data_IF_654303582385
#
_entry.id   IF_654303582385
#
_cell.length_a   1.000
_cell.length_b   1.000
_cell.length_c   1.000
_cell.angle_alpha   90.00
_cell.angle_beta   90.00
_cell.angle_gamma   90.00
#
_symmetry.space_group_name_H-M   'P 1'
#
loop_
_entity.id
_entity.type
_entity.pdbx_description
1 polymer ?
#
# COMPACT_ATOMS: atom_id res chain seq x y z
N UNK A 1 -52.75 21.33 -51.28
CA UNK A 1 -51.67 20.40 -51.67
C UNK A 1 -51.18 19.79 -50.65
N UNK A 2 -50.99 18.36 -50.42
CA UNK A 2 -50.47 17.32 -50.13
C UNK A 2 -49.83 17.39 -48.27
N UNK A 3 -50.28 16.61 -48.30
CA UNK A 3 -49.83 15.41 -46.45
C UNK A 3 -48.42 15.92 -46.57
N UNK A 4 -47.57 15.58 -45.31
CA UNK A 4 -46.92 14.62 -44.70
C UNK A 4 -46.98 15.25 -43.10
N UNK A 5 -47.50 14.12 -42.32
CA UNK A 5 -46.55 13.62 -40.84
C UNK A 5 -45.58 13.30 -40.74
N UNK A 6 -44.68 14.23 -39.55
CA UNK A 6 -43.78 13.61 -38.96
C UNK A 6 -43.17 13.84 -37.15
N UNK A 7 -43.86 13.52 -36.51
CA UNK A 7 -43.50 13.23 -35.13
C UNK A 7 -41.54 12.79 -35.15
N UNK A 8 -40.79 13.36 -34.63
CA UNK A 8 -39.36 12.63 -33.97
C UNK A 8 -38.33 13.61 -33.60
N UNK A 9 -39.05 13.61 -32.01
CA UNK A 9 -37.56 12.45 -31.33
C UNK A 9 -37.13 13.40 -30.45
N UNK A 10 -37.08 14.11 -29.17
CA UNK A 10 -35.49 15.12 -28.34
C UNK A 10 -35.00 13.32 -28.29
N UNK A 11 -33.44 13.94 -29.03
CA UNK A 11 -32.51 12.87 -28.66
C UNK A 11 -31.58 13.82 -27.95
N UNK A 12 -31.16 13.76 -26.42
CA UNK A 12 -30.36 13.85 -25.71
C UNK A 12 -28.93 12.71 -25.88
N UNK A 13 -28.08 13.54 -27.09
CA UNK A 13 -26.83 12.74 -27.03
C UNK A 13 -26.40 13.62 -25.82
N UNK A 14 -25.84 12.91 -24.76
CA UNK A 14 -24.77 12.52 -23.50
C UNK A 14 -23.78 11.80 -24.46
N UNK A 15 -22.90 13.31 -24.22
CA UNK A 15 -21.66 12.87 -24.96
C UNK A 15 -20.44 12.52 -23.35
N UNK A 16 -20.74 10.61 -23.32
CA UNK A 16 -19.81 10.46 -22.86
C UNK A 16 -18.84 10.32 -24.01
N UNK A 17 -17.35 10.96 -23.66
CA UNK A 17 -16.60 10.45 -23.78
C UNK A 17 -16.38 9.23 -23.58
N UNK A 18 -16.01 8.27 -24.50
CA UNK A 18 -15.82 6.79 -24.15
C UNK A 18 -13.91 6.77 -24.37
N UNK A 19 -13.77 6.96 -23.17
CA UNK A 19 -12.09 6.70 -23.01
C UNK A 19 -11.56 5.42 -22.73
N UNK A 20 -10.60 4.97 -23.86
CA UNK A 20 -10.79 3.65 -24.11
C UNK A 20 -10.21 2.90 -23.29
N UNK A 21 -10.70 1.46 -22.65
CA UNK A 21 -10.82 0.30 -22.93
C UNK A 21 -9.12 0.00 -22.40
N UNK A 22 -7.95 -0.34 -21.73
CA UNK A 22 -7.10 -1.51 -21.96
C UNK A 22 -8.05 -2.76 -21.56
N UNK A 23 -7.74 -3.62 -22.28
CA UNK A 23 -8.14 -4.87 -22.11
C UNK A 23 -7.34 -5.37 -20.31
N UNK A 24 -8.26 -6.39 -19.90
CA UNK A 24 -7.54 -7.79 -18.76
C UNK A 24 -6.39 -7.02 -18.33
N UNK A 25 -6.04 -6.76 -16.94
CA UNK A 25 -5.52 -7.22 -15.86
C UNK A 25 -6.30 -6.77 -14.38
N UNK A 26 -7.00 -8.11 -13.95
CA UNK A 26 -7.68 -8.21 -12.46
C UNK A 26 -7.62 -6.82 -11.98
N UNK A 27 -8.38 -5.85 -11.71
CA UNK A 27 -8.65 -5.39 -10.80
C UNK A 27 -9.47 -6.07 -9.65
N UNK A 28 -8.28 -6.17 -8.60
CA UNK A 28 -8.65 -6.74 -7.70
C UNK A 28 -9.25 -5.54 -7.12
N UNK A 29 -10.64 -6.00 -6.51
CA UNK A 29 -10.95 -5.65 -5.64
C UNK A 29 -10.45 -4.62 -4.40
N UNK A 30 -10.13 -3.50 -4.22
CA UNK A 30 -9.53 -2.48 -3.10
C UNK A 30 -10.28 -3.81 -1.80
N UNK A 31 -9.59 -5.13 -1.15
CA UNK A 31 -9.11 -5.51 -0.28
C UNK A 31 -9.89 -4.30 0.88
N UNK A 32 -10.76 -3.74 1.61
CA UNK A 32 -10.96 -3.26 2.62
C UNK A 32 -9.55 -3.24 3.43
N UNK A 33 -8.63 -1.80 2.87
CA UNK A 33 -7.21 -2.12 3.09
C UNK A 33 -7.24 -1.77 4.86
N UNK A 34 -7.07 -2.96 5.43
CA UNK A 34 -6.85 -2.26 6.97
C UNK A 34 -5.44 -2.44 7.12
N UNK A 35 -4.89 -2.07 6.05
CA UNK A 35 -3.63 -1.11 6.25
C UNK A 35 -3.21 0.62 7.06
N UNK A 36 -2.96 0.10 8.23
CA UNK A 36 -3.12 0.93 9.20
C UNK A 36 -1.56 2.26 8.84
N UNK A 37 -0.92 1.52 8.24
CA UNK A 37 -0.15 2.51 7.43
C UNK A 37 1.03 1.78 6.33
N UNK A 38 1.21 2.60 5.49
CA UNK A 38 2.35 2.01 4.57
C UNK A 38 2.87 3.59 3.78
N UNK A 39 4.29 3.23 3.33
CA UNK A 39 5.46 4.15 3.07
C UNK A 39 6.26 3.36 2.47
N UNK A 40 6.48 4.14 0.94
CA UNK A 40 7.64 3.91 0.48
C UNK A 40 9.16 4.31 0.93
N UNK A 41 10.14 3.10 0.23
CA UNK A 41 11.69 3.33 0.92
C UNK A 41 12.55 4.15 -0.29
N UNK A 42 12.73 5.45 -0.52
CA UNK A 42 13.55 5.65 -1.28
C UNK A 42 14.57 4.82 -1.75
N UNK A 43 15.08 4.49 -2.86
CA UNK A 43 16.25 3.28 -2.75
C UNK A 43 17.48 3.79 -2.44
N UNK A 44 17.70 5.52 -2.91
CA UNK A 44 19.35 5.93 -2.22
C UNK A 44 19.47 6.71 -0.87
N UNK A 45 18.11 6.46 -0.31
CA UNK A 45 17.95 6.28 1.42
C UNK A 45 18.43 5.25 1.96
N UNK A 46 17.76 4.06 1.13
CA UNK A 46 18.36 2.82 1.90
C UNK A 46 19.83 2.39 1.61
N UNK A 47 20.24 2.70 0.58
CA UNK A 47 21.84 2.34 -0.11
C UNK A 47 22.55 3.31 0.91
N UNK A 48 22.22 4.68 0.69
CA UNK A 48 23.09 5.13 2.03
C UNK A 48 22.62 5.22 3.33
N UNK A 49 21.98 3.75 4.22
CA UNK A 49 21.55 3.97 5.06
C UNK A 49 21.21 5.50 6.35
N UNK A 50 20.68 6.26 5.34
CA UNK A 50 20.03 7.35 6.06
C UNK A 50 19.61 7.48 7.57
N UNK A 51 20.29 8.26 8.54
CA UNK A 51 19.75 8.12 9.63
C UNK A 51 18.62 8.48 9.66
N UNK A 52 17.46 9.30 8.88
CA UNK A 52 16.04 9.86 8.52
C UNK A 52 15.22 8.87 8.22
N UNK A 53 15.69 7.81 7.75
CA UNK A 53 14.94 6.69 7.25
C UNK A 53 14.97 5.50 8.27
N UNK A 54 16.36 5.50 9.04
CA UNK A 54 16.58 4.90 10.37
C UNK A 54 15.67 5.49 11.62
N UNK A 55 14.68 6.72 11.20
CA UNK A 55 14.15 7.46 12.35
C UNK A 55 12.80 7.22 11.87
N UNK A 56 12.31 6.93 10.76
CA UNK A 56 11.21 6.68 10.09
C UNK A 56 10.59 5.50 10.19
N UNK A 57 11.74 4.40 10.04
CA UNK A 57 11.74 2.70 10.32
C UNK A 57 11.11 2.78 12.25
N UNK A 58 11.87 3.19 12.81
CA UNK A 58 11.66 3.39 14.53
C UNK A 58 10.31 3.63 14.71
N UNK A 59 9.94 4.66 14.10
CA UNK A 59 8.75 5.15 14.29
C UNK A 59 7.79 4.35 14.06
N UNK A 60 7.93 3.66 12.93
CA UNK A 60 6.73 2.07 12.50
C UNK A 60 6.65 1.75 12.75
N UNK A 61 7.93 0.81 13.09
CA UNK A 61 7.95 -0.05 14.75
C UNK A 61 7.07 0.14 15.83
N UNK A 62 7.61 1.38 16.34
CA UNK A 62 6.94 2.17 17.31
C UNK A 62 5.20 1.73 17.34
N UNK A 63 4.60 2.64 16.09
CA UNK A 63 3.38 2.63 15.65
C UNK A 63 2.92 1.34 15.89
N UNK A 64 3.09 0.28 14.94
CA UNK A 64 2.80 -1.34 15.15
C UNK A 64 2.94 -1.18 16.44
N UNK A 65 3.67 -1.74 17.82
CA UNK A 65 3.76 -1.75 19.20
C UNK A 65 2.81 -1.23 19.39
N UNK A 66 2.29 0.45 19.44
CA UNK A 66 1.23 0.92 19.98
C UNK A 66 0.00 0.68 19.51
N UNK A 67 -0.26 -0.13 18.78
CA UNK A 67 -1.33 -0.33 18.13
C UNK A 67 -2.26 -1.35 19.26
N UNK A 68 -3.41 -1.67 19.71
CA UNK A 68 -4.14 -2.19 20.88
C UNK A 68 -4.59 -3.48 19.98
N UNK A 69 -4.19 -4.22 19.16
CA UNK A 69 -4.27 -5.28 18.18
C UNK A 69 -2.73 -5.62 17.99
N UNK A 70 -3.01 -7.00 17.41
CA UNK A 70 -1.69 -7.63 17.13
C UNK A 70 -1.84 -7.25 15.56
N UNK A 71 -0.20 -6.76 15.16
CA UNK A 71 -0.35 -6.25 14.00
C UNK A 71 1.40 -6.81 12.98
N UNK A 72 1.02 -6.90 12.13
CA UNK A 72 2.28 -7.88 11.00
C UNK A 72 2.83 -5.74 10.41
N UNK A 73 4.01 -6.02 10.51
CA UNK A 73 4.78 -4.74 9.42
C UNK A 73 5.19 -5.97 8.62
N UNK A 74 5.10 -5.71 7.20
CA UNK A 74 5.75 -6.23 5.98
C UNK A 74 6.93 -5.35 5.49
N UNK A 75 7.81 -5.58 5.57
CA UNK A 75 9.19 -4.62 4.56
C UNK A 75 9.08 -5.33 3.03
N UNK A 76 9.16 -4.80 2.30
CA UNK A 76 9.36 -4.98 0.72
C UNK A 76 10.59 -4.41 0.64
N UNK A 77 11.70 -5.58 0.30
CA UNK A 77 13.28 -4.42 -0.09
C UNK A 77 13.66 -5.76 -0.88
N UNK A 78 15.18 -5.31 -0.95
CA UNK A 78 16.04 -6.45 -1.50
C UNK A 78 16.47 -7.44 -0.18
N UNK A 79 16.55 -8.71 0.05
CA UNK A 79 17.19 -9.37 0.72
C UNK A 79 18.76 -9.19 1.25
N UNK A 80 19.36 -8.65 1.09
CA UNK A 80 20.85 -7.33 1.75
C UNK A 80 20.12 -6.57 2.50
N UNK A 81 19.12 -6.07 2.60
CA UNK A 81 18.99 -4.81 3.27
C UNK A 81 17.81 -5.22 4.03
N UNK A 82 17.24 -6.34 4.32
CA UNK A 82 16.12 -6.20 5.47
C UNK A 82 16.97 -6.61 6.77
N UNK A 83 18.52 -7.06 6.51
CA UNK A 83 19.08 -6.91 8.19
C UNK A 83 19.21 -5.46 8.97
N UNK A 84 19.36 -4.49 8.19
CA UNK A 84 18.94 -3.07 8.19
C UNK A 84 17.63 -2.98 8.65
N UNK A 85 16.97 -2.70 8.07
CA UNK A 85 15.33 -2.54 8.00
C UNK A 85 15.20 -3.38 9.14
N UNK A 86 14.97 -4.30 9.85
CA UNK A 86 14.30 -5.08 10.74
C UNK A 86 15.39 -4.31 11.99
N UNK A 87 16.61 -4.14 12.19
CA UNK A 87 16.91 -3.78 12.98
C UNK A 87 16.38 -2.15 13.26
N UNK A 88 16.26 -1.30 12.63
CA UNK A 88 16.04 -0.08 12.58
C UNK A 88 14.27 0.16 12.97
N UNK A 89 13.49 -1.12 12.77
CA UNK A 89 12.47 -1.32 12.99
C UNK A 89 12.19 -1.60 14.69
N UNK A 90 12.78 -2.24 15.06
CA UNK A 90 12.95 -2.93 15.79
C UNK A 90 13.73 -2.46 17.53
N UNK A 91 14.33 -1.07 16.64
CA UNK A 91 14.90 -0.13 17.62
C UNK A 91 13.58 1.08 17.97
N UNK A 92 12.68 0.86 17.64
CA UNK A 92 11.73 1.81 18.30
C UNK A 92 10.59 0.95 19.02
N UNK A 93 10.47 -0.39 18.61
CA UNK A 93 9.36 -1.30 19.34
C UNK A 93 10.06 -1.43 20.87
N UNK A 94 9.00 -0.96 21.76
CA UNK A 94 9.15 -0.85 23.18
C UNK A 94 9.36 -2.34 23.86
N UNK A 95 10.36 -2.27 24.89
CA UNK A 95 10.85 -4.16 25.37
C UNK A 95 9.24 -4.59 26.04
N UNK A 96 7.84 -3.44 26.53
CA UNK A 96 7.04 -4.46 27.24
C UNK A 96 6.18 -3.62 26.22
N UNK A 97 5.11 -4.70 25.87
CA UNK A 97 3.58 -4.40 25.26
C UNK A 97 3.45 -5.48 24.24
N UNK A 98 2.54 -5.36 23.63
CA UNK A 98 2.56 -6.53 22.43
C UNK A 98 3.16 -6.35 21.04
N UNK A 99 4.22 -7.35 20.91
CA UNK A 99 5.29 -7.71 19.98
C UNK A 99 4.33 -7.27 18.41
N UNK A 100 4.82 -6.58 17.65
CA UNK A 100 4.29 -6.77 16.38
C UNK A 100 5.02 -7.93 15.47
N UNK A 101 4.38 -9.04 14.52
CA UNK A 101 5.29 -9.50 13.65
C UNK A 101 5.63 -9.03 12.68
N UNK A 102 6.98 -9.34 12.25
CA UNK A 102 7.72 -8.76 11.00
C UNK A 102 7.74 -9.81 9.88
N UNK A 103 7.39 -9.57 8.87
CA UNK A 103 7.70 -9.86 7.70
C UNK A 103 8.36 -9.18 6.24
N UNK A 104 9.13 -10.16 6.03
CA UNK A 104 10.19 -9.31 4.91
C UNK A 104 9.51 -10.36 3.72
N UNK A 105 9.45 -9.46 2.58
CA UNK A 105 9.49 -9.87 0.90
C UNK A 105 10.27 -9.21 0.26
N UNK A 106 10.85 -9.85 -0.48
CA UNK A 106 11.71 -9.75 -1.38
C UNK A 106 11.05 -8.84 -2.86
N UNK A 107 11.20 -7.39 -2.95
CA UNK A 107 11.13 -6.83 -3.75
C UNK A 107 11.21 -7.40 -5.13
N UNK A 108 10.33 -7.50 -6.22
CA UNK A 108 10.18 -8.07 -7.64
C UNK A 108 10.91 -6.64 -8.26
N UNK A 109 11.38 -7.16 -9.80
CA UNK A 109 12.05 -6.00 -10.44
C UNK A 109 11.19 -4.89 -10.63
N UNK A 110 11.27 -3.86 -10.34
CA UNK A 110 10.72 -2.38 -10.70
C UNK A 110 9.84 -2.38 -9.67
N UNK A 111 9.87 -3.28 -8.29
CA UNK A 111 8.96 -2.68 -7.13
C UNK A 111 9.82 -1.86 -6.57
N UNK A 112 9.07 -0.70 -5.88
CA UNK A 112 9.07 0.26 -4.99
C UNK A 112 9.59 -0.66 -3.80
N UNK A 113 10.68 -0.47 -2.99
CA UNK A 113 10.42 -0.64 -1.84
C UNK A 113 9.63 -0.17 -0.68
N UNK A 114 9.49 -0.66 -0.15
CA UNK A 114 8.21 0.02 0.84
C UNK A 114 8.07 -0.58 2.63
N UNK A 115 7.52 -0.34 3.35
CA UNK A 115 6.94 -0.93 4.51
C UNK A 115 5.44 -0.69 4.84
N UNK A 116 4.74 -2.02 5.13
CA UNK A 116 3.55 -1.74 5.72
C UNK A 116 3.13 -2.01 6.70
N UNK A 117 2.27 -1.71 7.61
CA UNK A 117 2.08 -1.72 8.81
C UNK A 117 0.28 -2.21 8.77
N UNK A 118 0.15 -3.86 9.11
CA UNK A 118 -1.40 -4.20 9.07
C UNK A 118 -1.61 -5.17 10.59
N UNK A 119 -3.02 -4.93 10.83
CA UNK A 119 -3.04 -5.63 11.79
C UNK A 119 -3.42 -7.30 11.36
N UNK A 120 -3.00 -8.14 12.46
CA UNK A 120 -2.93 -9.09 12.04
C UNK A 120 -4.50 -9.76 12.04
N UNK A 121 -5.11 -9.42 11.10
CA UNK A 121 -6.47 -10.68 11.63
C UNK A 121 -6.15 -12.03 12.04
N UNK A 122 -7.06 -11.55 13.08
CA UNK A 122 -7.74 -12.79 13.74
C UNK A 122 -8.97 -13.84 12.80
N UNK A 123 -8.40 -14.39 11.78
CA UNK A 123 -9.69 -14.69 11.03
C UNK A 123 -10.87 -14.96 11.47
N UNK A 124 -11.92 -14.05 10.48
CA UNK A 124 -13.07 -14.33 10.57
C UNK A 124 -13.79 -16.14 10.59
#
# INVERSE_FOLDING_TARGET
MTRVVLLLAVMFMTGCAQLQQPNTAQAEKPAVSNVIMKFDIPADALGARDPQLTAVLAKAGALAAAQKQPTVIRATALGQDFKYINQAIWRGVPQQGLKPTLENLTAGANQTYSVSIEPLHAGS
#
